data_IF_320571854379
#
_entry.id   IF_320571854379
#
_cell.length_a   1.000
_cell.length_b   1.000
_cell.length_c   1.000
_cell.angle_alpha   90.00
_cell.angle_beta   90.00
_cell.angle_gamma   90.00
#
_symmetry.space_group_name_H-M   'P 1'
#
loop_
_entity.id
_entity.type
_entity.pdbx_description
1 polymer ?
#
# COMPACT_ATOMS: atom_id res chain seq x y z
N UNK A 1 -10.75 27.36 26.97
CA UNK A 1 -11.89 26.81 26.58
C UNK A 1 -11.97 25.53 25.61
N UNK A 2 -11.47 24.25 25.99
CA UNK A 2 -11.66 22.81 25.46
C UNK A 2 -12.80 22.86 24.33
N UNK A 3 -13.81 22.86 24.64
CA UNK A 3 -15.27 22.92 24.50
C UNK A 3 -15.16 23.98 23.20
N UNK A 4 -14.49 25.49 22.62
CA UNK A 4 -14.64 26.28 22.04
C UNK A 4 -13.30 26.12 20.80
N UNK A 5 -12.44 24.94 21.17
CA UNK A 5 -11.23 24.54 20.90
C UNK A 5 -11.86 22.97 20.07
N UNK A 6 -12.80 22.17 20.01
CA UNK A 6 -13.22 21.39 19.54
C UNK A 6 -14.47 21.59 18.95
N UNK A 7 -15.24 22.80 19.19
CA UNK A 7 -16.19 23.26 18.18
C UNK A 7 -15.81 23.85 17.38
N UNK A 8 -14.71 24.67 17.47
CA UNK A 8 -14.06 25.60 15.88
C UNK A 8 -13.12 24.50 15.03
N UNK A 9 -12.58 23.30 15.59
CA UNK A 9 -11.48 22.79 14.89
C UNK A 9 -12.63 21.99 13.45
N UNK A 10 -13.41 21.84 13.26
CA UNK A 10 -14.02 20.80 11.96
C UNK A 10 -14.55 22.11 10.84
N UNK A 11 -14.80 23.13 11.65
CA UNK A 11 -14.85 24.29 10.92
C UNK A 11 -14.12 25.05 10.06
N UNK A 12 -12.87 24.68 10.68
CA UNK A 12 -11.24 25.32 9.67
C UNK A 12 -10.97 24.22 9.12
N UNK A 13 -10.76 22.93 10.00
CA UNK A 13 -10.57 21.85 8.43
C UNK A 13 -11.52 21.90 7.47
N UNK A 14 -12.84 22.29 7.39
CA UNK A 14 -13.41 22.34 6.18
C UNK A 14 -13.23 23.42 5.54
N UNK A 15 -13.01 24.84 6.13
CA UNK A 15 -12.11 26.10 5.22
C UNK A 15 -11.21 25.59 4.66
N UNK A 16 -9.56 25.21 5.19
CA UNK A 16 -8.50 25.17 4.91
C UNK A 16 -8.18 23.54 4.08
N UNK A 17 -9.26 22.87 4.35
CA UNK A 17 -8.68 21.20 3.78
C UNK A 17 -7.52 20.84 4.21
N UNK A 18 -7.45 21.15 5.59
CA UNK A 18 -6.20 20.12 6.49
C UNK A 18 -7.12 19.50 7.60
N UNK A 19 -6.43 18.27 7.41
CA UNK A 19 -7.45 17.45 8.49
C UNK A 19 -6.20 17.33 10.01
N UNK A 20 -6.79 17.25 10.66
CA UNK A 20 -6.10 17.81 12.30
C UNK A 20 -5.65 16.42 12.78
N UNK A 21 -5.06 16.64 13.84
CA UNK A 21 -4.09 15.28 14.39
C UNK A 21 -5.53 14.37 14.99
N UNK A 22 -6.57 15.25 15.63
CA UNK A 22 -7.83 14.27 15.94
C UNK A 22 -8.64 13.49 15.23
N UNK A 23 -8.85 14.16 13.80
CA UNK A 23 -9.63 13.64 12.78
C UNK A 23 -8.87 12.07 12.57
N UNK A 24 -7.48 12.39 12.26
CA UNK A 24 -6.55 11.16 11.73
C UNK A 24 -6.80 10.38 13.12
N UNK A 25 -6.36 10.48 14.31
CA UNK A 25 -6.58 9.75 15.94
C UNK A 25 -8.39 8.91 15.62
N UNK A 26 -9.26 9.72 15.58
CA UNK A 26 -10.55 8.85 15.32
C UNK A 26 -10.32 7.83 14.12
N UNK A 27 -9.84 8.52 12.85
CA UNK A 27 -9.75 7.04 11.35
C UNK A 27 -8.72 6.38 11.91
N UNK A 28 -7.87 6.53 13.35
CA UNK A 28 -7.01 5.68 13.22
C UNK A 28 -7.49 4.22 14.12
N UNK A 29 -8.84 4.16 14.48
CA UNK A 29 -9.48 3.17 15.30
C UNK A 29 -9.72 2.27 14.10
N UNK A 30 -9.39 0.96 14.47
CA UNK A 30 -10.15 -0.07 13.44
C UNK A 30 -11.29 -0.68 13.62
N UNK A 31 -11.86 -0.55 14.15
CA UNK A 31 -13.38 -0.26 14.20
C UNK A 31 -14.13 0.86 13.81
N UNK A 32 -13.41 1.11 12.88
CA UNK A 32 -14.04 2.54 11.64
C UNK A 32 -15.10 1.37 10.70
N UNK A 33 -16.25 1.70 10.41
CA UNK A 33 -17.54 0.86 9.55
C UNK A 33 -16.43 0.07 8.15
N UNK A 34 -15.67 1.39 7.66
CA UNK A 34 -15.57 0.32 6.33
C UNK A 34 -14.20 -0.12 6.73
N UNK A 35 -13.54 -0.34 7.50
CA UNK A 35 -12.24 -1.48 8.03
C UNK A 35 -12.73 -2.45 8.26
N UNK A 36 -13.58 -2.34 9.24
CA UNK A 36 -14.88 -3.66 9.55
C UNK A 36 -15.40 -4.06 8.35
N UNK A 37 -15.70 -3.56 7.22
CA UNK A 37 -16.11 -4.18 6.23
C UNK A 37 -14.98 -4.49 5.31
N UNK A 38 -14.02 -4.04 5.12
CA UNK A 38 -12.50 -3.99 4.60
C UNK A 38 -12.13 -5.94 4.92
N UNK A 39 -12.11 -6.18 6.48
CA UNK A 39 -11.79 -7.34 7.11
C UNK A 39 -12.74 -8.15 6.82
N UNK A 40 -13.70 -8.11 6.56
CA UNK A 40 -14.68 -9.40 6.50
C UNK A 40 -14.93 -9.37 5.06
N UNK A 41 -15.03 -8.86 3.97
CA UNK A 41 -14.59 -9.13 2.89
C UNK A 41 -13.73 -9.26 1.75
N UNK A 42 -13.02 -8.58 2.17
CA UNK A 42 -11.28 -8.52 1.54
C UNK A 42 -10.24 -9.10 2.74
N UNK A 43 -10.46 -10.16 3.38
CA UNK A 43 -9.64 -10.25 4.65
C UNK A 43 -7.87 -10.16 3.79
N UNK A 44 -7.59 -10.20 2.82
CA UNK A 44 -6.12 -10.20 2.52
C UNK A 44 -5.68 -8.86 2.14
N UNK A 45 -6.18 -8.29 1.38
CA UNK A 45 -6.60 -6.71 1.19
C UNK A 45 -6.31 -6.41 2.77
N UNK A 46 -6.91 -6.22 3.84
CA UNK A 46 -7.32 -5.91 5.02
C UNK A 46 -5.39 -6.15 5.28
N UNK A 47 -5.10 -7.07 5.90
CA UNK A 47 -3.76 -7.86 6.10
C UNK A 47 -3.03 -7.25 5.68
N UNK A 48 -2.30 -6.84 4.16
CA UNK A 48 -1.75 -6.07 3.50
C UNK A 48 -1.58 -4.48 4.21
N UNK A 49 -2.49 -4.36 4.55
CA UNK A 49 -3.07 -2.70 4.60
C UNK A 49 -2.51 -2.51 5.65
N UNK A 50 -2.72 -3.48 6.77
CA UNK A 50 -2.12 -3.11 8.56
C UNK A 50 -0.63 -3.32 8.28
N UNK A 51 -0.07 -3.91 7.06
CA UNK A 51 1.24 -3.98 6.74
C UNK A 51 2.11 -3.34 6.04
N UNK A 52 1.29 -2.76 5.37
CA UNK A 52 1.60 -0.77 4.48
C UNK A 52 1.44 0.06 5.90
N UNK A 53 0.54 0.09 6.76
CA UNK A 53 0.57 1.53 7.80
C UNK A 53 1.68 1.22 8.49
N UNK A 54 1.91 0.11 8.98
CA UNK A 54 3.30 -0.44 10.12
C UNK A 54 3.74 0.18 9.43
N UNK A 55 4.80 -0.38 8.46
CA UNK A 55 6.09 0.27 7.65
C UNK A 55 5.70 1.56 7.48
N UNK A 56 4.90 2.24 7.19
CA UNK A 56 4.93 3.75 6.28
C UNK A 56 5.02 4.15 7.61
N UNK A 57 4.42 4.54 8.61
CA UNK A 57 4.27 5.06 9.65
C UNK A 57 5.82 4.97 10.81
N UNK A 58 6.35 3.72 10.83
CA UNK A 58 7.57 3.43 11.19
C UNK A 58 8.90 4.65 10.64
N UNK A 59 8.55 4.86 8.59
CA UNK A 59 9.92 5.32 8.00
C UNK A 59 9.32 6.74 8.52
N UNK A 60 8.05 7.16 8.05
CA UNK A 60 7.82 9.02 8.66
C UNK A 60 8.02 8.91 9.76
N UNK A 61 8.04 8.26 10.42
CA UNK A 61 8.40 9.03 12.32
C UNK A 61 10.03 9.06 11.81
N UNK A 62 10.81 8.35 11.41
CA UNK A 62 12.13 8.55 11.22
C UNK A 62 12.77 9.81 10.48
N UNK A 63 11.99 9.94 9.43
CA UNK A 63 12.38 11.70 8.59
C UNK A 63 11.41 12.77 8.87
N UNK A 64 10.41 12.23 9.90
CA UNK A 64 9.69 13.54 10.93
C UNK A 64 8.26 13.73 9.89
N UNK A 65 8.13 13.08 8.92
CA UNK A 65 6.87 13.26 8.46
C UNK A 65 5.67 13.02 9.04
N UNK A 66 4.22 13.02 8.65
CA UNK A 66 3.03 12.79 9.45
C UNK A 66 3.04 11.32 9.67
N UNK A 67 3.21 10.73 10.77
CA UNK A 67 3.17 9.39 10.58
C UNK A 67 2.08 9.02 11.04
N UNK A 68 1.31 9.77 11.57
CA UNK A 68 -0.59 9.00 11.90
C UNK A 68 -1.03 9.71 10.63
N UNK A 69 -1.13 10.61 9.78
CA UNK A 69 -1.11 10.15 8.34
C UNK A 69 -1.20 9.25 7.88
N UNK A 70 0.36 8.60 7.77
CA UNK A 70 0.90 7.28 7.06
C UNK A 70 0.08 6.14 7.32
N UNK A 71 0.11 6.07 9.13
CA UNK A 71 -0.51 4.98 9.12
C UNK A 71 -2.07 4.73 8.58
N UNK A 72 -3.05 5.92 8.95
CA UNK A 72 -4.54 6.42 8.43
C UNK A 72 -4.62 5.89 7.03
N UNK A 73 -3.35 6.46 6.29
CA UNK A 73 -3.40 6.75 4.86
C UNK A 73 -3.24 4.81 4.17
N UNK A 74 -2.09 4.28 5.08
CA UNK A 74 -1.94 2.51 4.46
C UNK A 74 -3.31 2.24 5.05
N UNK A 75 -3.93 2.07 6.02
CA UNK A 75 -5.10 1.64 6.24
C UNK A 75 -6.56 1.60 4.98
N UNK A 76 -6.67 2.62 4.70
CA UNK A 76 -7.62 3.23 3.51
C UNK A 76 -7.37 3.04 1.93
N UNK A 77 -5.75 3.16 1.93
CA UNK A 77 -5.40 3.19 0.55
C UNK A 77 -6.05 2.17 -0.65
N UNK A 78 -6.02 0.99 -0.15
CA UNK A 78 -6.88 0.03 -1.13
C UNK A 78 -8.07 -0.64 -0.89
N UNK A 79 -9.11 0.60 -0.35
CA UNK A 79 -10.54 -0.01 0.43
C UNK A 79 -11.39 -0.26 -0.82
N UNK A 80 -10.73 0.52 -2.41
CA UNK A 80 -11.70 0.23 -3.42
C UNK A 80 -11.56 -1.60 -3.65
N UNK A 81 -10.64 -2.27 -3.40
CA UNK A 81 -10.92 -3.42 -3.76
C UNK A 81 -11.91 -4.28 -3.01
N UNK A 82 -12.51 -3.93 -2.06
CA UNK A 82 -13.81 -4.37 -1.65
C UNK A 82 -14.63 -4.50 -2.93
N UNK A 83 -14.48 -3.51 -4.18
CA UNK A 83 -15.67 -3.48 -5.33
C UNK A 83 -15.68 -5.03 -6.32
N UNK A 84 -14.43 -5.85 -5.83
CA UNK A 84 -13.90 -6.70 -6.41
C UNK A 84 -12.81 -7.45 -6.15
N UNK A 85 -13.15 -7.77 -4.75
CA UNK A 85 -11.84 -8.49 -3.81
C UNK A 85 -11.45 -9.52 -4.74
N UNK A 86 -11.79 -10.59 -5.17
CA UNK A 86 -11.47 -11.79 -5.71
C UNK A 86 -10.69 -11.92 -7.29
N UNK A 87 -10.12 -10.43 -7.76
CA UNK A 87 -9.33 -10.13 -8.68
C UNK A 87 -8.21 -9.87 -8.38
N UNK A 88 -7.74 -9.42 -6.63
CA UNK A 88 -6.89 -8.90 -5.96
C UNK A 88 -6.24 -10.36 -5.22
N UNK A 89 -4.71 -10.79 -5.86
CA UNK A 89 -4.16 -11.80 -5.26
C UNK A 89 -4.54 -12.53 -3.98
N UNK A 90 -3.75 -11.09 -3.26
CA UNK A 90 -3.57 -11.01 -1.56
C UNK A 90 -5.28 -11.81 -1.08
N UNK A 91 -6.15 -11.81 -1.89
CA UNK A 91 -7.68 -12.05 -1.34
C UNK A 91 -8.18 -13.72 -2.17
N UNK A 92 -7.08 -14.17 -2.76
CA UNK A 92 -7.29 -15.37 -3.82
C UNK A 92 -6.82 -16.44 -2.71
N UNK A 93 -7.68 -16.83 -1.93
CA UNK A 93 -7.36 -18.28 -1.02
C UNK A 93 -8.43 -19.35 -1.72
N UNK A 94 -7.18 -20.51 -2.17
CA UNK A 94 -7.67 -22.10 -2.53
C UNK A 94 -8.61 -21.51 -3.78
N UNK A 95 -8.22 -20.56 -4.87
CA UNK A 95 -9.52 -20.63 -5.96
C UNK A 95 -8.40 -19.94 -7.20
N UNK A 96 -8.84 -20.49 -8.24
CA UNK A 96 -7.85 -20.29 -9.73
C UNK A 96 -8.25 -18.86 -9.99
N UNK A 97 -7.20 -17.85 -10.32
CA UNK A 97 -7.12 -17.06 -10.38
C UNK A 97 -7.79 -16.46 -11.39
N UNK A 98 -8.61 -15.41 -11.57
CA UNK A 98 -10.17 -14.77 -12.57
C UNK A 98 -8.87 -14.04 -13.80
N UNK A 99 -8.02 -13.49 -13.48
CA UNK A 99 -7.22 -13.18 -14.30
C UNK A 99 -6.15 -13.92 -15.47
N UNK A 100 -6.02 -15.35 -15.17
CA UNK A 100 -5.79 -16.33 -16.14
C UNK A 100 -7.11 -16.20 -17.58
N UNK A 101 -8.70 -16.14 -17.42
CA UNK A 101 -9.22 -15.97 -17.86
C UNK A 101 -10.07 -14.49 -19.08
N UNK A 102 -8.77 -13.94 -18.56
CA UNK A 102 -9.09 -12.21 -19.07
C UNK A 102 -8.14 -12.27 -20.30
N UNK A 103 -8.27 -11.32 -21.15
CA UNK A 103 -7.35 -10.30 -21.71
C UNK A 103 -6.56 -9.81 -20.87
N UNK A 104 -4.89 -9.32 -20.87
CA UNK A 104 -4.29 -8.17 -20.27
C UNK A 104 -4.80 -7.10 -19.93
N UNK A 105 -5.75 -6.46 -21.35
CA UNK A 105 -6.46 -5.24 -21.20
C UNK A 105 -7.72 -5.00 -20.36
N UNK A 106 -8.46 -6.47 -19.94
CA UNK A 106 -9.47 -6.25 -19.23
C UNK A 106 -9.06 -6.31 -17.91
N UNK A 107 -7.81 -7.02 -17.22
CA UNK A 107 -7.20 -7.45 -16.02
C UNK A 107 -6.47 -5.86 -16.00
N UNK A 108 -5.79 -5.18 -16.34
CA UNK A 108 -5.36 -3.66 -16.49
C UNK A 108 -6.14 -2.63 -16.11
N UNK A 109 -7.58 -2.83 -16.61
CA UNK A 109 -9.13 -1.80 -16.02
C UNK A 109 -9.63 -2.21 -14.62
N UNK A 110 -9.40 -3.61 -14.57
CA UNK A 110 -9.37 -4.17 -13.00
C UNK A 110 -9.10 -3.51 -12.36
N UNK A 111 -7.75 -3.84 -12.40
CA UNK A 111 -6.68 -3.21 -11.42
C UNK A 111 -6.94 -1.73 -11.09
N UNK A 112 -6.96 -0.94 -12.61
CA UNK A 112 -6.99 0.52 -12.18
C UNK A 112 -8.29 1.37 -11.53
N UNK A 113 -9.68 0.47 -11.78
CA UNK A 113 -10.27 0.60 -11.49
C UNK A 113 -10.35 0.81 -9.78
N UNK A 114 -9.95 0.07 -8.78
CA UNK A 114 -9.98 -0.02 -7.72
C UNK A 114 -9.19 1.73 -6.94
N UNK A 115 -8.32 2.86 -7.58
CA UNK A 115 -8.45 3.67 -7.23
C UNK A 115 -9.53 4.43 -7.39
N UNK A 116 -10.65 4.31 -8.50
CA UNK A 116 -11.35 5.02 -8.78
C UNK A 116 -12.68 4.93 -7.91
N UNK A 117 -12.87 3.33 -7.61
CA UNK A 117 -14.17 2.69 -6.13
C UNK A 117 -13.29 3.29 -5.03
N UNK A 118 -12.31 3.18 -4.81
CA UNK A 118 -11.54 3.41 -3.38
C UNK A 118 -11.38 5.44 -3.09
N UNK A 119 -11.66 6.27 -4.28
CA UNK A 119 -12.02 7.55 -4.06
C UNK A 119 -14.00 7.66 -3.65
N UNK A 120 -14.30 7.06 -4.93
CA UNK A 120 -15.85 7.36 -4.30
C UNK A 120 -16.53 6.72 -2.91
N UNK A 121 -15.84 5.18 -2.31
CA UNK A 121 -16.03 5.12 -0.80
C UNK A 121 -15.12 5.62 -0.29
N UNK A 122 -14.30 6.17 -0.25
CA UNK A 122 -13.95 7.76 0.83
C UNK A 122 -14.27 9.19 1.12
N UNK A 123 -15.27 9.23 -0.32
CA UNK A 123 -16.22 10.53 -0.53
C UNK A 123 -17.36 9.90 0.79
N UNK A 124 -17.80 8.20 0.14
CA UNK A 124 -19.34 8.31 0.64
C UNK A 124 -19.12 8.37 2.02
N UNK A 125 -17.64 8.00 2.62
CA UNK A 125 -17.62 7.52 4.36
C UNK A 125 -17.03 9.17 4.69
N UNK A 126 -16.84 10.01 4.14
CA UNK A 126 -16.24 11.32 4.35
C UNK A 126 -15.19 11.51 4.81
N UNK A 127 -14.11 10.21 4.46
CA UNK A 127 -12.58 9.87 4.64
C UNK A 127 -12.11 11.92 4.05
N UNK A 128 -11.40 12.36 4.96
CA UNK A 128 -10.49 13.76 4.52
C UNK A 128 -9.52 13.56 3.07
N UNK A 129 -9.14 14.89 2.30
CA UNK A 129 -8.72 15.14 1.54
C UNK A 129 -7.52 14.53 0.90
N UNK A 130 -6.62 14.69 2.65
CA UNK A 130 -5.40 13.75 2.36
C UNK A 130 -5.56 12.54 2.15
N UNK A 131 -6.29 11.24 2.48
CA UNK A 131 -6.68 10.18 2.53
C UNK A 131 -7.15 9.45 1.11
N UNK A 132 -7.94 10.60 0.77
CA UNK A 132 -8.54 10.31 -0.33
C UNK A 132 -7.04 10.39 -1.51
N UNK A 133 -6.60 11.88 -1.34
CA UNK A 133 -5.06 11.65 -2.18
C UNK A 133 -3.79 10.73 -2.32
N UNK A 134 -3.93 10.42 -1.04
CA UNK A 134 -3.36 8.54 -0.61
C UNK A 134 -4.11 7.81 -1.96
N UNK A 135 -5.59 7.54 -1.67
CA UNK A 135 -6.08 6.32 -2.35
C UNK A 135 -5.66 6.61 -4.09
N UNK A 136 -5.61 8.33 -4.36
CA UNK A 136 -5.35 8.30 -5.96
C UNK A 136 -4.01 8.43 -6.43
N UNK A 137 -3.06 8.55 -5.55
CA UNK A 137 -1.47 8.58 -5.52
C UNK A 137 -0.77 7.59 -5.45
N UNK A 138 -1.16 6.83 -4.62
CA UNK A 138 -0.74 5.35 -3.78
C UNK A 138 0.13 4.24 -4.96
N UNK A 139 -0.29 4.37 -6.14
CA UNK A 139 0.51 3.59 -7.22
C UNK A 139 1.33 4.38 -8.28
N UNK A 140 1.61 5.81 -7.82
CA UNK A 140 1.60 6.59 -9.08
C UNK A 140 0.95 6.42 -10.33
N UNK A 141 1.88 6.41 -11.30
CA UNK A 141 1.60 6.32 -13.38
C UNK A 141 2.42 5.06 -13.21
N UNK A 142 2.88 4.24 -12.14
CA UNK A 142 3.66 2.86 -12.36
C UNK A 142 3.03 1.72 -13.29
N UNK A 143 4.01 0.99 -13.71
CA UNK A 143 3.61 0.09 -14.58
C UNK A 143 2.82 -1.05 -13.64
N UNK A 144 1.85 -1.49 -14.29
CA UNK A 144 1.22 -3.03 -14.00
C UNK A 144 1.97 -4.18 -15.06
N UNK A 145 3.23 -4.21 -14.12
CA UNK A 145 5.00 -5.16 -15.05
C UNK A 145 3.78 -6.25 -15.62
N UNK A 146 3.06 -7.36 -14.69
CA UNK A 146 2.71 -8.58 -14.80
C UNK A 146 1.68 -8.60 -16.11
N UNK A 147 0.83 -7.74 -16.26
CA UNK A 147 -0.08 -7.71 -17.54
C UNK A 147 0.70 -7.09 -18.77
N UNK A 148 1.48 -6.40 -18.47
CA UNK A 148 2.33 -5.54 -19.74
C UNK A 148 2.92 -6.95 -20.31
N UNK A 149 3.49 -7.11 -19.41
CA UNK A 149 4.50 -8.53 -20.19
C UNK A 149 4.04 -9.67 -20.68
N UNK A 150 2.20 -9.76 -19.59
CA UNK A 150 1.58 -11.11 -20.29
C UNK A 150 0.93 -10.73 -21.94
N UNK A 151 0.90 -9.04 -21.92
CA UNK A 151 0.47 -8.52 -23.19
C UNK A 151 1.34 -8.93 -24.18
N UNK A 152 2.82 -7.87 -23.73
CA UNK A 152 3.98 -8.03 -24.76
C UNK A 152 4.27 -9.50 -25.41
N UNK A 153 4.00 -10.83 -24.90
CA UNK A 153 3.85 -11.82 -25.50
C UNK A 153 2.62 -12.43 -26.36
N UNK A 154 1.84 -11.71 -26.56
CA UNK A 154 0.66 -11.75 -27.78
C UNK A 154 0.96 -10.98 -28.43
N UNK A 155 1.39 -9.77 -28.34
CA UNK A 155 2.26 -8.56 -29.12
C UNK A 155 2.96 -7.92 -29.00
N UNK A 156 4.08 -7.85 -29.38
CA UNK A 156 5.55 -6.88 -28.82
C UNK A 156 5.51 -5.84 -29.23
N UNK A 157 4.51 -5.10 -29.95
CA UNK A 157 4.54 -3.45 -30.39
C UNK A 157 3.53 -2.65 -29.09
N UNK A 158 3.15 -3.36 -28.45
CA UNK A 158 2.35 -3.09 -26.55
C UNK A 158 3.20 -1.82 -26.89
N UNK A 159 2.75 -0.52 -25.96
CA UNK A 159 3.68 -0.05 -25.24
C UNK A 159 3.18 0.08 -23.92
N UNK A 160 4.34 0.30 -23.02
CA UNK A 160 4.23 0.16 -21.63
C UNK A 160 3.40 1.55 -20.79
N UNK A 161 3.24 2.39 -21.57
CA UNK A 161 2.43 3.64 -21.43
C UNK A 161 0.58 3.05 -21.38
N UNK A 162 0.53 1.96 -22.22
CA UNK A 162 -0.75 1.60 -22.27
C UNK A 162 -1.16 0.61 -21.09
N UNK A 163 -0.23 -0.05 -20.36
CA UNK A 163 -0.27 -0.15 -18.94
C UNK A 163 -0.06 -0.15 -17.74
N UNK A 164 0.29 1.68 -17.73
CA UNK A 164 0.41 2.45 -16.70
C UNK A 164 -0.92 2.86 -15.69
N UNK A 165 -1.31 3.15 -14.09
CA UNK A 165 -1.73 3.72 -14.08
C UNK A 165 -2.39 4.89 -14.21
N UNK A 166 -2.97 5.54 -14.00
CA UNK A 166 -3.55 7.06 -14.75
C UNK A 166 -3.47 7.95 -13.71
N UNK A 167 -2.52 7.33 -12.89
CA UNK A 167 -1.63 8.62 -11.49
C UNK A 167 -3.19 9.38 -10.81
N UNK A 168 -2.16 10.71 -10.08
CA UNK A 168 -1.24 11.13 -10.44
C UNK A 168 0.05 10.56 -9.80
N UNK A 169 1.49 10.94 -9.86
CA UNK A 169 2.28 10.32 -9.01
C UNK A 169 2.16 11.04 -7.40
N UNK A 170 2.80 10.35 -6.49
CA UNK A 170 2.86 11.23 -5.08
C UNK A 170 3.32 12.22 -4.82
N UNK A 171 3.05 13.31 -4.52
CA UNK A 171 3.13 14.36 -4.30
C UNK A 171 3.54 15.27 -2.72
N UNK A 172 2.99 14.40 -1.92
CA UNK A 172 3.85 14.17 -0.89
C UNK A 172 4.79 13.48 -0.16
N UNK A 173 5.24 13.46 0.83
CA UNK A 173 6.25 12.66 1.69
C UNK A 173 5.41 11.54 2.26
N UNK A 174 4.31 11.84 2.59
CA UNK A 174 3.51 10.38 3.13
C UNK A 174 2.91 9.42 1.87
N UNK A 175 2.52 10.22 1.07
CA UNK A 175 1.90 9.33 0.01
C UNK A 175 2.93 8.78 -1.01
N UNK A 176 4.50 9.41 -0.78
CA UNK A 176 5.60 8.46 -1.31
C UNK A 176 6.08 7.10 -0.32
N UNK A 177 5.70 7.56 0.64
CA UNK A 177 6.06 6.44 1.58
C UNK A 177 5.22 5.53 1.71
N UNK A 178 3.92 5.68 1.39
CA UNK A 178 3.13 4.30 1.14
C UNK A 178 3.04 4.12 0.02
N UNK A 179 3.32 4.40 -0.93
CA UNK A 179 3.78 4.06 -2.92
C UNK A 179 4.77 2.99 -2.37
N UNK A 180 5.93 3.42 -1.67
CA UNK A 180 7.25 2.53 -1.57
C UNK A 180 6.58 1.46 -0.62
N UNK A 181 6.59 1.53 0.19
CA UNK A 181 5.53 0.86 1.25
C UNK A 181 5.06 -0.95 0.72
N UNK A 182 3.61 0.17 -0.10
CA UNK A 182 2.52 -0.75 -0.86
C UNK A 182 3.48 -1.95 -1.97
N UNK A 183 4.54 -0.88 -2.61
CA UNK A 183 5.19 -2.30 -3.52
C UNK A 183 6.09 -2.84 -2.72
N UNK A 184 6.54 -2.59 -1.81
CA UNK A 184 7.55 -4.13 -1.29
C UNK A 184 6.56 -4.72 -0.46
N UNK A 185 5.62 -4.43 0.05
CA UNK A 185 4.63 -5.38 0.91
C UNK A 185 3.94 -6.70 -0.49
N UNK A 186 3.62 -5.81 -1.61
CA UNK A 186 3.05 -7.09 -2.65
C UNK A 186 4.21 -7.58 -2.97
N UNK A 187 5.80 -7.06 -3.39
CA UNK A 187 6.68 -7.85 -3.72
C UNK A 187 7.55 -8.56 -3.14
N UNK A 188 7.34 -8.87 -1.84
CA UNK A 188 7.84 -9.50 -0.89
C UNK A 188 6.96 -10.62 -0.52
N UNK A 189 5.71 -11.09 -1.19
CA UNK A 189 4.80 -12.01 -0.57
C UNK A 189 5.03 -13.22 -1.69
N UNK A 190 5.61 -12.71 -2.99
CA UNK A 190 5.94 -13.50 -4.09
C UNK A 190 7.78 -13.82 -3.79
N UNK A 191 7.93 -13.22 -2.94
CA UNK A 191 9.42 -13.82 -2.74
C UNK A 191 9.99 -14.96 -2.22
N UNK A 192 10.15 -15.69 -3.37
CA UNK A 192 11.11 -17.67 -2.21
C UNK A 192 11.92 -17.34 -1.48
N UNK A 193 11.99 -17.64 -0.84
CA UNK A 193 12.94 -18.37 0.81
C UNK A 193 13.43 -16.28 1.39
N UNK A 194 12.79 -15.69 1.89
CA UNK A 194 12.85 -14.20 2.31
C UNK A 194 13.57 -14.20 3.37
N UNK A 195 15.21 -14.60 3.09
CA UNK A 195 16.24 -14.44 4.11
C UNK A 195 16.71 -12.88 3.87
N UNK A 196 17.42 -12.33 5.03
CA UNK A 196 17.73 -11.27 5.06
C UNK A 196 18.71 -10.28 4.11
N UNK A 197 19.19 -10.83 3.28
CA UNK A 197 20.12 -10.31 2.28
C UNK A 197 19.34 -10.10 1.14
N UNK A 198 18.05 -11.24 0.43
CA UNK A 198 17.31 -11.60 -0.24
C UNK A 198 16.34 -10.28 0.10
N UNK A 199 16.06 -10.05 1.03
CA UNK A 199 14.67 -9.01 1.76
C UNK A 199 15.93 -7.69 1.64
N UNK A 200 16.68 -6.95 1.97
CA UNK A 200 17.29 -6.09 1.31
C UNK A 200 17.69 -5.82 -0.52
N UNK A 201 18.33 -6.55 -0.53
CA UNK A 201 18.13 -6.46 -2.30
C UNK A 201 16.48 -6.59 -3.00
N UNK A 202 15.69 -6.81 -2.27
CA UNK A 202 14.57 -6.93 -2.77
C UNK A 202 13.71 -5.00 -2.49
N UNK A 203 14.44 -4.61 -1.11
CA UNK A 203 14.09 -3.34 -1.38
C UNK A 203 14.83 -2.31 -2.27
N UNK A 204 16.31 -2.52 -2.12
CA UNK A 204 17.09 -1.57 -3.16
C UNK A 204 16.64 -2.08 -4.56
N UNK A 205 15.93 -2.85 -4.76
CA UNK A 205 15.52 -3.22 -6.24
C UNK A 205 14.27 -2.26 -6.62
N UNK A 206 13.08 -2.91 -5.56
CA UNK A 206 11.96 -1.18 -6.15
C UNK A 206 12.20 -0.32 -5.72
N UNK A 207 12.70 0.57 -4.78
CA UNK A 207 13.32 1.80 -4.31
C UNK A 207 14.05 2.26 -5.75
N UNK A 208 14.79 1.37 -6.94
CA UNK A 208 15.88 2.08 -7.59
C UNK A 208 14.86 1.95 -8.48
N UNK A 209 13.99 1.16 -8.93
CA UNK A 209 13.01 1.31 -10.03
C UNK A 209 11.99 2.05 -9.67
N UNK A 210 11.57 2.45 -8.66
CA UNK A 210 10.43 3.99 -8.37
C UNK A 210 11.67 5.22 -8.64
N UNK A 211 12.29 5.18 -8.77
CA UNK A 211 13.22 6.11 -8.89
C UNK A 211 13.61 6.36 -10.03
N UNK A 212 14.11 5.55 -11.12
CA UNK A 212 14.04 5.47 -12.52
C UNK A 212 13.04 5.52 -13.14
N UNK A 213 11.76 5.01 -12.69
CA UNK A 213 10.78 5.41 -13.28
C UNK A 213 10.12 6.88 -12.84
N UNK A 214 10.61 7.89 -12.25
CA UNK A 214 10.67 9.44 -11.79
C UNK A 214 9.52 9.07 -10.82
N UNK A 215 8.94 8.05 -10.24
CA UNK A 215 7.46 8.07 -9.46
C UNK A 215 7.45 9.67 -8.28
N UNK A 216 8.65 10.00 -8.17
CA UNK A 216 9.46 10.36 -6.38
C UNK A 216 9.83 11.56 -7.00
N UNK A 217 9.78 11.91 -8.57
CA UNK A 217 10.14 13.15 -8.74
C UNK A 217 8.89 14.98 -8.35
N UNK A 218 7.84 14.24 -7.61
CA UNK A 218 7.18 15.34 -7.80
C UNK A 218 7.21 15.26 -5.85
N UNK A 219 7.76 14.45 -5.36
CA UNK A 219 7.71 14.96 -3.94
C UNK A 219 8.65 15.45 -3.27
N UNK A 220 8.94 16.18 -2.19
CA UNK A 220 10.16 16.70 -1.63
C UNK A 220 10.75 15.81 -0.40
N UNK A 221 10.88 14.56 -1.20
CA UNK A 221 12.18 13.70 -0.60
C UNK A 221 12.88 13.64 -1.03
N UNK A 222 14.27 13.94 0.38
CA UNK A 222 15.74 14.07 -0.01
C UNK A 222 16.19 12.76 -0.16
N UNK A 223 17.33 12.53 -1.07
CA UNK A 223 17.68 11.70 -1.26
C UNK A 223 18.34 10.42 0.43
N UNK A 224 18.51 11.62 1.49
CA UNK A 224 18.75 10.85 2.61
C UNK A 224 17.70 10.62 2.88
N UNK A 225 16.42 11.44 2.77
CA UNK A 225 15.07 10.40 3.70
C UNK A 225 14.71 9.19 3.01
N UNK A 226 15.28 8.85 1.36
CA UNK A 226 14.92 7.86 0.94
C UNK A 226 15.79 6.69 1.45
N UNK A 227 16.99 6.70 1.90
CA UNK A 227 17.76 5.91 2.47
C UNK A 227 17.43 5.62 3.62
N UNK A 228 17.23 6.81 4.59
CA UNK A 228 16.56 6.67 6.11
C UNK A 228 15.28 5.44 6.23
N UNK A 229 14.37 5.78 4.94
CA UNK A 229 13.27 4.83 4.34
C UNK A 229 13.53 3.46 4.46
N UNK A 230 14.42 3.20 3.59
CA UNK A 230 15.05 2.01 3.25
C UNK A 230 15.40 1.03 4.56
N UNK A 231 15.64 2.03 5.91
CA UNK A 231 16.27 1.30 6.96
C UNK A 231 15.30 1.46 7.51
N UNK A 232 14.21 1.92 7.23
CA UNK A 232 13.04 1.75 8.30
C UNK A 232 12.22 0.40 8.16
N UNK A 233 12.59 0.36 6.76
CA UNK A 233 11.11 -0.66 6.45
C UNK A 233 12.33 -2.50 7.06
N UNK A 234 13.34 -2.40 6.82
CA UNK A 234 14.02 -3.57 6.32
C UNK A 234 14.28 -4.39 8.12
N UNK A 235 13.56 -3.74 9.49
CA UNK A 235 13.64 -4.64 10.81
C UNK A 235 12.04 -5.33 10.56
N UNK A 236 10.91 -4.41 9.96
CA UNK A 236 10.08 -4.85 10.44
C UNK A 236 9.89 -6.25 9.02
N UNK A 237 10.25 -6.06 7.85
CA UNK A 237 9.87 -6.74 6.89
C UNK A 237 10.67 -8.58 7.55
N UNK A 238 11.99 -8.26 8.02
CA UNK A 238 12.86 -9.46 8.58
C UNK A 238 12.10 -9.76 9.56
N UNK A 239 11.46 -9.38 10.64
CA UNK A 239 10.42 -9.82 11.87
C UNK A 239 9.19 -10.20 11.33
N UNK A 240 8.59 -9.97 10.53
CA UNK A 240 7.19 -10.53 10.05
C UNK A 240 7.61 -12.16 8.46
N UNK A 241 8.77 -12.00 8.43
CA UNK A 241 9.10 -13.19 7.57
C UNK A 241 10.40 -13.51 8.12
N UNK A 242 10.88 -13.69 9.32
CA UNK A 242 11.30 -15.04 10.19
C UNK A 242 10.52 -16.10 10.38
N UNK A 243 10.76 -17.40 9.80
CA UNK A 243 10.80 -18.80 9.69
C UNK A 243 10.17 -18.87 11.29
N UNK A 244 9.91 -19.28 12.12
CA UNK A 244 9.19 -19.48 13.53
C UNK A 244 10.36 -21.24 12.98
N UNK A 245 11.48 -20.94 13.87
CA UNK A 245 12.02 -22.46 13.82
C UNK A 245 11.74 -23.22 14.54
N UNK A 246 11.06 -24.19 13.61
CA UNK A 246 10.16 -25.25 13.51
C UNK A 246 11.17 -26.16 15.41
N UNK A 247 10.44 -25.67 16.06
CA UNK A 247 10.88 -27.26 17.29
C UNK A 247 10.81 -28.47 16.53
N UNK A 248 11.80 -28.98 16.90
CA UNK A 248 12.42 -30.34 16.89
C UNK A 248 10.86 -30.93 17.19
N UNK A 249 10.45 -31.76 16.20
CA UNK A 249 8.84 -32.67 16.74
C UNK A 249 9.59 -33.73 17.33
N UNK A 250 9.11 -34.14 18.53
CA UNK A 250 9.36 -35.38 19.46
C UNK A 250 9.67 -36.88 19.00
N UNK A 251 9.49 -36.51 17.67
CA UNK A 251 9.86 -37.70 16.98
C UNK A 251 11.42 -37.65 16.88
N UNK A 252 12.29 -36.71 16.60
CA UNK A 252 14.02 -36.86 16.56
C UNK A 252 14.05 -36.89 17.88
N UNK A 253 13.73 -37.71 18.82
CA UNK A 253 14.47 -37.86 19.84
C UNK A 253 14.24 -39.48 20.45
N UNK A 254 13.46 -40.16 20.17
CA UNK A 254 13.66 -41.29 20.27
C UNK A 254 14.63 -42.66 19.63
N UNK A 255 15.23 -42.03 18.56
CA UNK A 255 16.39 -42.56 17.49
C UNK A 255 18.01 -42.49 17.97
N UNK A 256 17.95 -42.75 19.24
CA UNK A 256 19.06 -42.22 20.00
C UNK A 256 19.80 -43.65 20.98
#
# INVERSE_FOLDING_TARGET
SLFIVIGIVPLFEKLFHVTSSMTLMELSDLNHPLLQKLAVEAPGTYNHSLNVAIMSEAAARKIHANALLCRVGGYFHDIGKLKNPLYFVENQVNIPNPHDELAPSMSKIILANHIKDGVALAKQYHLPREIIDIIEQHHGNSVMEGFYFKAQKENDTIAESDFRYPGPKPETREAAIICLADSIEAAIRVLKNPVPHRIEALIEQVFTNKLKDGQLNNTPLTFKDIETIKSAFLPYLLAINHKRLSYPSTKDLTDK
#
